data_IF_423041859259
#
_entry.id   IF_423041859259
#
_cell.length_a   1.000
_cell.length_b   1.000
_cell.length_c   1.000
_cell.angle_alpha   90.00
_cell.angle_beta   90.00
_cell.angle_gamma   90.00
#
_symmetry.space_group_name_H-M   'P 1'
#
loop_
_entity.id
_entity.type
_entity.pdbx_description
1 polymer ?
#
# COMPACT_ATOMS: atom_id res chain seq x y z
N UNK A 1 -0.23 -44.01 17.65
CA UNK A 1 0.09 -43.51 16.68
C UNK A 1 -0.42 -43.77 15.06
N UNK A 2 -0.79 -42.63 14.42
CA UNK A 2 -1.00 -43.17 13.16
C UNK A 2 -0.04 -43.26 11.82
N UNK A 3 0.55 -44.41 11.49
CA UNK A 3 1.32 -44.45 10.53
C UNK A 3 0.50 -44.09 9.33
N UNK A 4 1.70 -43.32 8.76
CA UNK A 4 1.65 -42.65 7.41
C UNK A 4 1.59 -43.14 6.39
N UNK A 5 0.47 -42.88 5.39
CA UNK A 5 0.66 -43.74 4.34
C UNK A 5 1.76 -43.76 3.58
N UNK A 6 2.82 -42.92 3.46
CA UNK A 6 4.06 -42.82 2.98
C UNK A 6 4.82 -43.98 3.69
N UNK A 7 4.56 -44.00 4.88
CA UNK A 7 5.49 -44.68 5.66
C UNK A 7 5.37 -46.23 5.06
N UNK A 8 3.76 -46.29 5.40
CA UNK A 8 3.77 -47.64 4.90
C UNK A 8 3.96 -48.13 3.15
N UNK A 9 4.46 -47.35 2.34
CA UNK A 9 4.57 -47.50 1.03
C UNK A 9 6.16 -48.18 1.19
N UNK A 10 7.01 -47.31 2.18
CA UNK A 10 8.08 -47.25 2.18
C UNK A 10 8.39 -48.56 3.11
N UNK A 11 7.85 -48.80 4.08
CA UNK A 11 8.11 -50.03 4.62
C UNK A 11 7.56 -51.52 4.45
N UNK A 12 6.87 -51.43 3.87
CA UNK A 12 6.25 -52.53 3.46
C UNK A 12 7.01 -53.71 2.27
N UNK A 13 7.66 -53.07 1.21
CA UNK A 13 8.68 -53.32 0.74
C UNK A 13 9.87 -53.32 0.97
N UNK A 14 10.51 -53.05 2.37
CA UNK A 14 11.60 -53.41 3.21
C UNK A 14 11.56 -54.88 3.91
N UNK A 15 10.00 -55.07 4.53
CA UNK A 15 9.98 -56.05 4.82
C UNK A 15 9.46 -57.17 4.10
N UNK A 16 9.00 -56.82 3.15
CA UNK A 16 9.67 -58.16 2.27
C UNK A 16 10.40 -58.84 1.31
N UNK A 17 11.33 -57.57 1.62
CA UNK A 17 13.02 -57.79 1.39
C UNK A 17 13.17 -58.75 2.28
N UNK A 18 13.24 -58.39 3.63
CA UNK A 18 13.24 -59.07 5.04
C UNK A 18 13.00 -60.41 4.94
N UNK A 19 11.52 -60.82 4.83
CA UNK A 19 10.75 -61.85 4.98
C UNK A 19 11.32 -62.74 3.77
N UNK A 20 11.94 -62.42 2.76
CA UNK A 20 12.43 -63.27 1.45
C UNK A 20 13.89 -63.30 1.88
N UNK A 21 14.91 -62.42 2.29
CA UNK A 21 15.98 -62.53 2.63
C UNK A 21 16.24 -64.13 3.60
N UNK A 22 15.33 -64.20 4.73
CA UNK A 22 15.45 -65.27 5.79
C UNK A 22 15.10 -66.39 4.93
N UNK A 23 13.60 -66.47 4.09
CA UNK A 23 13.79 -68.02 3.18
C UNK A 23 14.51 -68.62 2.02
N UNK A 24 15.39 -67.26 1.60
CA UNK A 24 16.68 -67.47 1.20
C UNK A 24 17.56 -68.24 1.69
N UNK A 25 17.73 -67.51 2.64
CA UNK A 25 18.67 -67.90 3.83
C UNK A 25 18.74 -69.61 4.03
N UNK A 26 17.28 -69.89 4.52
CA UNK A 26 16.64 -71.55 5.04
C UNK A 26 16.77 -72.00 4.05
N UNK A 27 16.88 -71.78 2.56
CA UNK A 27 17.03 -72.79 1.42
C UNK A 27 18.64 -72.89 1.35
N UNK A 28 19.09 -72.05 1.62
CA UNK A 28 20.94 -71.85 1.11
C UNK A 28 21.17 -72.75 2.50
N UNK A 29 21.01 -73.13 3.53
CA UNK A 29 20.83 -73.54 4.87
C UNK A 29 20.53 -75.48 4.18
N UNK A 30 19.25 -75.21 3.43
CA UNK A 30 18.56 -77.03 3.19
C UNK A 30 19.87 -77.11 1.96
N UNK A 31 20.66 -76.54 1.42
CA UNK A 31 20.94 -77.16 -0.05
C UNK A 31 21.95 -77.62 -0.23
N UNK A 32 22.64 -78.42 -0.55
CA UNK A 32 23.71 -79.16 -1.39
C UNK A 32 23.64 -78.74 -2.65
N UNK A 33 24.19 -77.51 -3.27
CA UNK A 33 24.18 -76.79 -4.34
C UNK A 33 23.13 -76.98 -5.51
N UNK A 34 22.23 -76.96 -5.99
CA UNK A 34 21.72 -77.03 -6.80
C UNK A 34 20.73 -76.14 -7.79
N UNK A 35 20.28 -75.91 -9.02
CA UNK A 35 20.01 -74.74 -9.79
C UNK A 35 19.24 -74.05 -9.26
N UNK A 36 18.64 -74.54 -8.21
CA UNK A 36 17.56 -73.91 -7.68
C UNK A 36 18.26 -72.20 -6.78
N UNK A 37 19.60 -72.47 -6.52
CA UNK A 37 20.02 -71.34 -5.94
C UNK A 37 20.35 -70.05 -6.80
N UNK A 38 20.14 -70.58 -8.21
CA UNK A 38 20.53 -69.17 -8.78
C UNK A 38 18.93 -68.77 -9.56
N UNK A 39 18.26 -69.13 -9.14
CA UNK A 39 16.75 -68.83 -9.76
C UNK A 39 16.13 -67.96 -8.95
N UNK A 40 16.52 -68.47 -7.47
CA UNK A 40 16.18 -67.23 -6.70
C UNK A 40 17.20 -66.06 -6.24
N UNK A 41 18.46 -66.32 -6.94
CA UNK A 41 19.07 -64.72 -6.93
C UNK A 41 18.78 -64.01 -7.91
N UNK A 42 18.71 -65.00 -8.87
CA UNK A 42 17.91 -63.78 -10.07
C UNK A 42 16.68 -63.34 -10.08
N UNK A 43 15.68 -63.98 -9.55
CA UNK A 43 14.43 -63.31 -9.39
C UNK A 43 14.46 -61.86 -8.43
N UNK A 44 15.97 -62.10 -7.52
CA UNK A 44 15.59 -60.82 -6.48
C UNK A 44 16.29 -59.75 -7.22
N UNK A 45 17.40 -60.29 -7.94
CA UNK A 45 17.56 -58.98 -8.69
C UNK A 45 16.77 -58.34 -9.79
N UNK A 46 16.11 -59.33 -10.35
CA UNK A 46 14.64 -58.56 -10.73
C UNK A 46 13.84 -57.98 -10.07
N UNK A 47 13.35 -58.74 -9.07
CA UNK A 47 12.41 -57.78 -7.95
C UNK A 47 13.05 -56.43 -7.44
N UNK A 48 14.44 -56.78 -6.98
CA UNK A 48 15.06 -55.18 -6.69
C UNK A 48 15.32 -53.77 -7.49
N UNK A 49 15.29 -54.65 -9.65
CA UNK A 49 15.36 -53.74 -9.82
C UNK A 49 13.65 -52.97 -10.31
N UNK A 50 12.99 -53.85 -10.24
CA UNK A 50 11.79 -53.27 -10.91
C UNK A 50 11.34 -52.55 -9.29
N UNK A 51 11.57 -53.06 -8.46
CA UNK A 51 10.78 -52.05 -7.34
C UNK A 51 11.31 -50.56 -6.82
N UNK A 52 12.98 -50.71 -7.20
CA UNK A 52 13.66 -49.68 -7.34
C UNK A 52 13.14 -48.20 -8.19
N UNK A 53 13.01 -49.25 -9.66
CA UNK A 53 12.39 -48.44 -10.68
C UNK A 53 11.07 -47.83 -10.27
N UNK A 54 10.08 -48.69 -9.85
CA UNK A 54 8.58 -48.16 -9.11
C UNK A 54 8.91 -47.57 -8.06
N UNK A 55 9.53 -47.25 -7.18
CA UNK A 55 9.79 -46.30 -5.92
C UNK A 55 10.09 -45.36 -6.45
N UNK A 56 11.33 -44.85 -7.27
CA UNK A 56 11.71 -43.69 -7.44
C UNK A 56 10.34 -43.05 -7.82
N UNK A 57 9.79 -43.84 -9.12
CA UNK A 57 8.59 -43.13 -10.17
C UNK A 57 7.18 -42.45 -8.74
N UNK A 58 7.37 -43.16 -7.84
CA UNK A 58 6.14 -43.10 -6.97
C UNK A 58 6.57 -41.60 -5.77
N UNK A 59 7.95 -42.13 -5.90
CA UNK A 59 8.23 -40.65 -4.72
C UNK A 59 8.48 -39.16 -5.43
N UNK A 60 9.16 -39.45 -6.30
CA UNK A 60 10.09 -38.40 -7.38
C UNK A 60 9.11 -37.53 -7.97
N UNK A 61 8.20 -37.75 -8.67
CA UNK A 61 6.93 -37.26 -9.52
C UNK A 61 6.41 -36.26 -8.97
N UNK A 62 5.57 -36.61 -7.81
CA UNK A 62 4.52 -36.09 -6.41
C UNK A 62 5.76 -34.75 -6.38
N UNK A 63 7.03 -35.10 -5.61
CA UNK A 63 7.91 -34.09 -5.40
C UNK A 63 8.57 -33.10 -6.64
N UNK A 64 8.44 -33.38 -7.75
CA UNK A 64 8.61 -32.77 -8.73
C UNK A 64 7.73 -31.40 -9.26
N UNK A 65 6.59 -32.28 -9.18
CA UNK A 65 5.10 -31.73 -9.82
C UNK A 65 5.51 -30.58 -8.80
N UNK A 66 5.34 -30.99 -7.56
CA UNK A 66 5.10 -29.16 -6.40
C UNK A 66 6.78 -28.24 -6.66
N UNK A 67 7.52 -28.81 -6.89
CA UNK A 67 9.00 -27.94 -7.09
C UNK A 67 8.41 -27.32 -8.07
N UNK A 68 8.06 -27.92 -9.91
CA UNK A 68 8.01 -26.56 -10.83
C UNK A 68 7.19 -25.86 -10.85
N UNK A 69 6.04 -26.15 -9.66
CA UNK A 69 4.19 -25.40 -9.52
C UNK A 69 5.32 -23.99 -8.75
N UNK A 70 6.08 -24.40 -7.68
CA UNK A 70 6.70 -24.05 -6.55
C UNK A 70 7.78 -22.84 -7.45
N UNK A 71 8.50 -23.34 -8.11
CA UNK A 71 9.30 -22.10 -9.03
C UNK A 71 8.48 -21.87 -10.08
N UNK A 72 7.41 -22.12 -10.50
CA UNK A 72 6.35 -20.70 -11.34
C UNK A 72 5.78 -19.58 -10.53
N UNK A 73 5.39 -20.38 -9.37
CA UNK A 73 4.80 -19.40 -7.87
C UNK A 73 5.68 -17.92 -7.85
N UNK A 74 7.56 -18.93 -7.60
CA UNK A 74 8.20 -17.69 -7.40
C UNK A 74 8.50 -16.96 -8.83
N UNK A 75 8.85 -17.06 -9.74
CA UNK A 75 8.53 -16.03 -10.83
C UNK A 75 7.56 -15.58 -11.13
N UNK A 76 6.27 -15.28 -10.52
CA UNK A 76 5.41 -14.69 -10.01
C UNK A 76 4.15 -14.43 -10.30
N UNK A 77 4.14 -16.39 -11.21
CA UNK A 77 2.25 -16.76 -11.48
C UNK A 77 2.15 -17.34 -10.36
N UNK A 78 1.18 -16.20 -9.89
CA UNK A 78 0.38 -16.76 -8.55
C UNK A 78 -0.58 -17.21 -8.85
N UNK A 79 -1.65 -17.80 -10.43
CA UNK A 79 -2.43 -19.10 -10.53
C UNK A 79 -2.17 -20.07 -10.21
N UNK A 80 -0.75 -20.44 -10.62
CA UNK A 80 -0.25 -21.72 -10.19
C UNK A 80 -1.05 -22.60 -9.18
N UNK A 81 -1.23 -23.66 -9.59
CA UNK A 81 -1.85 -24.41 -8.52
C UNK A 81 -1.02 -26.02 -8.48
N UNK A 82 -1.26 -26.66 -7.71
CA UNK A 82 -0.70 -28.38 -7.90
C UNK A 82 -1.97 -29.09 -7.33
N UNK A 83 -2.07 -30.09 -8.47
CA UNK A 83 -3.01 -31.01 -8.24
C UNK A 83 -2.89 -32.32 -8.34
N UNK A 84 -2.42 -33.19 -7.23
CA UNK A 84 -1.97 -34.45 -7.04
C UNK A 84 -3.16 -35.17 -6.38
N UNK A 85 -3.44 -36.24 -7.30
CA UNK A 85 -4.23 -37.58 -7.38
C UNK A 85 -3.78 -38.33 -6.14
N UNK A 86 -3.72 -37.71 -4.67
CA UNK A 86 -2.82 -39.01 -3.80
C UNK A 86 -4.53 -38.44 -2.35
N UNK A 87 -4.30 -38.93 -1.72
CA UNK A 87 -5.18 -39.10 -0.27
C UNK A 87 -3.47 -39.31 0.97
N UNK A 88 -2.54 -39.45 0.86
CA UNK A 88 -1.68 -39.32 1.39
C UNK A 88 -1.09 -37.78 1.45
N UNK A 89 0.33 -37.74 2.41
CA UNK A 89 0.80 -36.37 2.72
C UNK A 89 1.72 -35.58 1.80
N UNK A 90 1.80 -36.07 0.49
CA UNK A 90 1.80 -35.41 -0.73
C UNK A 90 0.61 -34.47 -1.47
N UNK A 91 -0.20 -35.17 -0.70
CA UNK A 91 -1.90 -34.41 -1.32
C UNK A 91 -2.01 -33.13 -0.26
N UNK A 92 -1.86 -33.43 1.03
CA UNK A 92 -1.79 -32.54 2.03
C UNK A 92 -0.70 -31.53 1.58
N UNK A 93 0.27 -31.96 1.27
CA UNK A 93 1.31 -30.65 1.07
C UNK A 93 1.19 -29.67 -0.22
N UNK A 94 0.44 -30.22 -1.32
CA UNK A 94 0.04 -29.72 -2.15
C UNK A 94 -1.30 -28.58 -1.88
N UNK A 95 -1.96 -29.41 -1.09
CA UNK A 95 -2.66 -28.57 -0.56
C UNK A 95 -2.88 -27.17 0.29
N UNK A 96 -1.45 -27.31 1.33
CA UNK A 96 -0.80 -26.20 1.42
C UNK A 96 -0.37 -25.44 0.84
N UNK A 97 0.30 -25.50 -0.29
CA UNK A 97 0.89 -25.07 -1.09
C UNK A 97 -0.17 -24.14 -2.34
N UNK A 98 -1.68 -24.80 -2.58
CA UNK A 98 -2.66 -23.81 -3.13
C UNK A 98 -3.13 -22.96 -2.42
N UNK A 99 -3.19 -23.07 -1.07
CA UNK A 99 -3.37 -21.87 0.06
C UNK A 99 -2.47 -20.98 0.20
N UNK A 100 -0.94 -21.43 -0.22
CA UNK A 100 -0.15 -20.33 -0.23
C UNK A 100 -0.32 -19.56 -1.71
N UNK A 101 -0.51 -20.46 -2.46
CA UNK A 101 -0.44 -19.17 -3.74
C UNK A 101 -1.85 -18.30 -3.72
N UNK A 102 -2.99 -18.68 -3.44
CA UNK A 102 -4.24 -17.83 -3.02
C UNK A 102 -3.95 -16.70 -2.46
N UNK A 103 -3.48 -17.00 -1.24
CA UNK A 103 -3.12 -15.98 -0.09
C UNK A 103 -2.26 -14.95 -0.84
N UNK A 104 -1.27 -15.51 -1.67
CA UNK A 104 -0.40 -14.21 -2.20
C UNK A 104 -1.33 -13.58 -3.30
N UNK A 105 -2.11 -14.06 -4.44
CA UNK A 105 -2.65 -13.89 -5.10
C UNK A 105 -3.88 -12.99 -4.43
N UNK A 106 -4.58 -13.26 -3.57
CA UNK A 106 -5.42 -12.33 -2.88
C UNK A 106 -4.48 -10.95 -2.31
N UNK A 107 -3.39 -11.05 -1.81
CA UNK A 107 -2.58 -10.14 -1.08
C UNK A 107 -2.03 -8.80 -2.26
N UNK A 108 -1.85 -9.75 -3.33
CA UNK A 108 -1.41 -8.97 -4.42
C UNK A 108 -2.64 -7.56 -5.41
N UNK A 109 -3.98 -8.81 -5.38
CA UNK A 109 -5.23 -7.58 -5.72
C UNK A 109 -5.66 -6.75 -5.23
N UNK A 110 -5.37 -7.25 -3.25
CA UNK A 110 -5.68 -6.15 -2.45
C UNK A 110 -4.45 -4.80 -2.31
N UNK A 111 -3.63 -4.91 -2.96
CA UNK A 111 -2.57 -4.08 -2.74
C UNK A 111 -2.79 -2.99 -3.95
N UNK A 112 -3.30 -3.95 -5.70
CA UNK A 112 -3.12 -3.24 -6.33
C UNK A 112 -4.88 -1.93 -6.11
N UNK A 113 -5.96 -2.81 -5.78
CA UNK A 113 -6.89 -1.74 -5.36
C UNK A 113 -6.59 -0.64 -4.31
N UNK A 114 -5.81 -1.32 -3.85
CA UNK A 114 -5.26 0.22 -2.36
C UNK A 114 -4.58 1.26 -3.31
N UNK A 115 -3.48 0.91 -3.77
CA UNK A 115 -2.90 1.45 -5.26
C UNK A 115 -3.87 2.99 -5.57
N UNK A 116 -4.64 2.14 -6.29
CA UNK A 116 -5.69 2.96 -7.09
C UNK A 116 -6.58 3.93 -6.21
N UNK A 117 -6.82 3.31 -5.13
CA UNK A 117 -7.48 4.42 -4.12
C UNK A 117 -6.99 5.40 -3.62
N UNK A 118 -5.82 5.20 -3.38
CA UNK A 118 -4.49 6.41 -2.77
C UNK A 118 -4.59 7.03 -4.37
N UNK A 119 -4.36 6.90 -5.53
CA UNK A 119 -3.88 7.58 -6.82
C UNK A 119 -5.36 8.38 -7.28
N UNK A 120 -6.67 7.76 -7.01
CA UNK A 120 -7.68 8.96 -6.95
C UNK A 120 -8.40 9.66 -5.77
N UNK A 121 -7.97 9.64 -4.77
CA UNK A 121 -7.92 10.21 -3.43
C UNK A 121 -7.26 11.61 -3.81
N UNK A 122 -5.16 11.42 -4.37
CA UNK A 122 -4.57 12.25 -4.47
C UNK A 122 -5.28 13.41 -5.75
N UNK A 123 -5.40 12.47 -6.45
CA UNK A 123 -6.41 13.30 -7.45
C UNK A 123 -7.37 14.50 -7.00
N UNK A 124 -8.00 13.92 -6.43
CA UNK A 124 -9.08 14.71 -5.58
C UNK A 124 -8.87 15.43 -4.59
N UNK A 125 -7.95 15.57 -4.06
CA UNK A 125 -7.35 16.59 -2.92
C UNK A 125 -6.78 17.72 -3.39
N UNK A 126 -5.81 17.13 -4.51
CA UNK A 126 -5.09 18.18 -5.50
C UNK A 126 -6.01 19.03 -6.75
N UNK A 127 -7.26 18.69 -7.19
CA UNK A 127 -8.29 19.33 -7.34
C UNK A 127 -8.83 20.50 -6.42
N UNK A 128 -9.16 19.73 -5.19
CA UNK A 128 -9.51 20.60 -3.94
C UNK A 128 -8.94 21.68 -3.66
N UNK A 129 -7.98 21.18 -3.57
CA UNK A 129 -6.52 22.16 -3.67
C UNK A 129 -6.36 23.11 -4.44
N UNK A 130 -6.49 23.21 -5.57
CA UNK A 130 -6.42 23.96 -6.84
C UNK A 130 -7.78 24.87 -7.06
N UNK A 131 -9.00 24.58 -6.43
CA UNK A 131 -10.22 25.00 -6.35
C UNK A 131 -9.86 26.14 -5.31
N UNK A 132 -9.01 25.74 -4.19
CA UNK A 132 -9.00 27.03 -2.99
C UNK A 132 -8.49 28.04 -3.13
N UNK A 133 -6.99 27.47 -3.77
CA UNK A 133 -6.18 28.38 -4.10
C UNK A 133 -6.62 29.44 -5.48
N UNK A 134 -7.53 29.05 -6.50
CA UNK A 134 -8.08 29.89 -7.30
C UNK A 134 -9.17 30.89 -6.56
N UNK A 135 -9.76 30.50 -5.69
CA UNK A 135 -10.91 31.18 -4.63
C UNK A 135 -10.22 31.91 -3.73
N UNK A 136 -8.68 31.80 -3.34
CA UNK A 136 -8.00 32.46 -2.28
C UNK A 136 -7.76 33.41 -3.20
N UNK A 137 -7.12 33.11 -4.51
CA UNK A 137 -6.25 34.44 -5.40
C UNK A 137 -7.26 35.05 -6.03
N UNK A 138 -8.49 34.85 -6.33
CA UNK A 138 -9.94 35.89 -6.11
C UNK A 138 -9.96 36.77 -5.55
N UNK A 139 -10.05 36.27 -3.58
CA UNK A 139 -10.24 36.98 -3.03
C UNK A 139 -9.24 38.15 -2.22
N UNK A 140 -7.99 38.09 -2.77
CA UNK A 140 -6.75 38.53 -3.02
C UNK A 140 -6.92 39.78 -3.47
N UNK A 141 -7.25 39.28 -4.99
CA UNK A 141 -7.88 40.39 -6.30
C UNK A 141 -8.39 41.74 -6.04
N UNK A 142 -9.52 40.86 -5.28
CA UNK A 142 -10.87 41.96 -4.58
C UNK A 142 -10.50 42.52 -3.85
N UNK A 143 -9.91 42.05 -2.65
CA UNK A 143 -9.22 43.23 -1.39
C UNK A 143 -8.03 44.30 -2.15
N UNK A 144 -7.40 43.83 -2.83
CA UNK A 144 -6.29 44.70 -3.68
C UNK A 144 -7.31 45.45 -4.20
N UNK A 145 -8.24 45.34 -5.04
CA UNK A 145 -9.36 46.47 -5.96
C UNK A 145 -9.94 47.42 -5.29
N UNK A 146 -9.94 46.82 -3.69
CA UNK A 146 -10.67 47.40 -2.36
C UNK A 146 -9.82 48.52 -1.94
N UNK A 147 -8.69 47.50 -1.53
CA UNK A 147 -7.97 48.72 -0.93
C UNK A 147 -7.21 50.05 -1.88
N UNK A 148 -6.91 49.62 -2.91
CA UNK A 148 -6.75 50.72 -4.16
C UNK A 148 -7.67 51.83 -4.37
N UNK A 149 -9.11 51.65 -4.43
CA UNK A 149 -10.48 52.50 -4.10
C UNK A 149 -9.97 53.02 -2.62
N UNK A 150 -10.14 52.63 -1.82
CA UNK A 150 -10.09 53.23 -0.60
C UNK A 150 -8.78 54.34 -0.30
N UNK A 151 -7.51 53.35 -0.82
CA UNK A 151 -6.67 54.97 -0.72
C UNK A 151 -6.93 55.88 -1.62
N UNK A 152 -7.31 56.21 -2.98
CA UNK A 152 -7.53 57.28 -3.63
C UNK A 152 -9.05 58.19 -3.51
N UNK A 153 -9.79 57.20 -2.25
CA UNK A 153 -11.28 57.81 -1.65
C UNK A 153 -10.20 58.94 -0.62
N UNK A 154 -9.34 58.06 0.64
CA UNK A 154 -8.28 59.01 1.60
C UNK A 154 -7.65 60.40 1.17
N UNK A 155 -7.16 59.83 -0.15
CA UNK A 155 -6.26 61.22 -1.01
C UNK A 155 -7.38 61.87 -1.43
N UNK A 156 -8.35 61.86 -1.95
CA UNK A 156 -9.27 62.99 -2.35
C UNK A 156 -9.88 63.40 -1.17
N UNK A 157 -10.41 62.90 -0.57
CA UNK A 157 -10.87 63.83 1.24
C UNK A 157 -9.55 64.76 1.36
N UNK A 158 -8.35 64.00 1.98
CA UNK A 158 -6.96 64.42 2.64
C UNK A 158 -7.13 65.97 1.24
N UNK A 159 -6.79 66.00 0.24
CA UNK A 159 -6.96 67.21 -0.74
C UNK A 159 -8.37 68.58 -0.58
N UNK A 160 -9.67 67.73 -0.33
CA UNK A 160 -10.48 68.37 0.23
C UNK A 160 -10.34 69.11 1.82
N UNK A 161 -10.11 68.37 2.43
CA UNK A 161 -9.67 69.54 3.79
C UNK A 161 -8.69 69.91 3.79
N UNK A 162 -7.54 70.18 2.63
CA UNK A 162 -6.41 70.96 2.75
C UNK A 162 -7.24 71.88 1.95
N UNK A 163 -7.96 72.09 0.92
CA UNK A 163 -8.49 73.16 0.96
C UNK A 163 -9.40 73.88 1.46
N UNK A 164 -9.97 73.20 2.10
CA UNK A 164 -10.93 73.90 3.37
C UNK A 164 -10.08 74.63 3.97
N UNK A 165 -9.16 74.13 4.73
CA UNK A 165 -7.89 74.57 5.51
C UNK A 165 -7.43 75.77 5.08
N UNK A 166 -7.21 76.37 3.76
CA UNK A 166 -6.67 77.04 2.95
C UNK A 166 -7.69 78.35 2.72
N UNK A 167 -9.03 77.90 2.74
CA UNK A 167 -9.94 78.80 2.30
C UNK A 167 -10.53 79.15 3.98
N UNK A 168 -10.67 78.53 4.80
CA UNK A 168 -10.88 79.18 5.87
C UNK A 168 -9.53 79.71 6.87
N UNK A 169 -8.68 79.52 6.24
CA UNK A 169 -7.08 80.55 6.58
C UNK A 169 -7.54 82.43 6.11
N UNK A 170 -7.95 81.90 4.40
CA UNK A 170 -8.12 82.92 3.41
C UNK A 170 -8.98 84.22 4.33
N UNK A 171 -10.22 83.26 4.36
CA UNK A 171 -11.31 83.71 5.02
C UNK A 171 -11.14 84.48 6.37
N UNK A 172 -10.79 84.23 7.49
CA UNK A 172 -10.37 84.62 8.72
C UNK A 172 -9.16 85.52 8.50
N UNK A 173 -8.25 85.86 7.48
CA UNK A 173 -7.97 87.08 7.04
C UNK A 173 -8.23 88.00 6.83
N UNK A 174 -9.16 87.57 5.54
CA UNK A 174 -10.12 88.84 4.79
C UNK A 174 -10.92 89.26 6.33
N UNK A 175 -12.03 88.11 7.26
CA UNK A 175 -12.69 88.86 8.26
C UNK A 175 -11.54 89.94 9.74
N UNK A 176 -10.40 89.26 9.51
CA UNK A 176 -9.38 90.53 10.45
C UNK A 176 -9.61 91.94 9.41
N UNK A 177 -9.41 91.80 8.34
CA UNK A 177 -9.25 92.82 7.76
C UNK A 177 -10.12 93.54 7.31
N UNK A 178 -11.79 93.03 7.63
CA UNK A 178 -12.71 94.15 7.50
C UNK A 178 -13.07 94.63 8.68
N UNK A 179 -13.16 93.51 10.14
CA UNK A 179 -12.61 94.34 11.61
C UNK A 179 -11.67 95.48 11.54
N UNK A 180 -10.95 95.90 10.94
CA UNK A 180 -9.83 96.74 11.19
C UNK A 180 -10.46 97.84 10.59
N UNK A 181 -10.92 97.86 9.38
CA UNK A 181 -11.56 98.45 8.13
C UNK A 181 -12.60 99.80 8.72
N UNK A 182 -13.29 98.27 9.61
CA UNK A 182 -14.94 98.69 10.32
C UNK A 182 -14.60 99.74 11.65
N UNK A 183 -13.34 99.69 12.06
CA UNK A 183 -12.91 100.69 13.60
C UNK A 183 -13.65 100.07 14.62
N UNK A 184 -14.15 98.77 14.92
CA UNK A 184 -14.66 98.04 16.30
C UNK A 184 -13.39 97.35 16.87
N UNK A 185 -12.63 99.04 17.49
CA UNK A 185 -11.43 98.07 18.36
C UNK A 185 -12.47 99.00 19.87
N UNK A 186 -12.27 98.68 20.98
CA UNK A 186 -13.09 98.61 22.51
C UNK A 186 -14.28 99.72 22.71
N UNK A 187 -15.51 98.76 22.99
CA UNK A 187 -16.03 98.98 24.04
C UNK A 187 -16.65 97.92 24.96
N UNK A 188 -15.89 97.56 26.33
CA UNK A 188 -16.75 97.22 27.27
C UNK A 188 -15.68 97.27 28.63
N UNK A 189 -15.41 98.27 28.72
CA UNK A 189 -15.37 99.05 29.95
C UNK A 189 -16.04 99.20 30.96
N UNK A 190 -16.36 98.79 32.09
CA UNK A 190 -17.32 98.87 33.22
C UNK A 190 -17.30 97.72 34.04
N UNK A 191 -17.12 97.46 35.78
CA UNK A 191 -16.78 98.45 36.67
C UNK A 191 -16.72 97.60 37.76
N UNK A 192 -16.48 97.40 38.86
CA UNK A 192 -16.25 96.55 40.17
C UNK A 192 -16.93 96.52 41.19
N UNK A 193 -16.96 95.56 42.10
CA UNK A 193 -17.39 95.72 43.21
C UNK A 193 -18.99 94.60 43.01
N UNK A 194 -19.08 93.61 43.38
CA UNK A 194 -20.02 92.97 44.98
C UNK A 194 -19.47 91.77 44.83
N UNK A 195 -18.92 91.84 46.18
CA UNK A 195 -18.66 90.18 47.81
C UNK A 195 -18.01 89.42 47.47
#
# INVERSE_FOLDING_TARGET
MNISAITVKIALPIIIIGIFTIVVFIALESSKTNTGFYIVVFLLSVFIFLFGFATGQNFAMPIRKILKRATELSQGDLTTRVYLETKDEFGELAKIFNRIAEDLEKSRSESEKTEKSVDIKVRAKTQNLEETIGALEQKVRNRTIELERLLEESENLKEGSRNKEKEAIALKAEISKLKEDLGIDKSRKEDPNNI
#
